data_IF_261974896095
#
_entry.id   IF_261974896095
#
_cell.length_a   1.000
_cell.length_b   1.000
_cell.length_c   1.000
_cell.angle_alpha   90.00
_cell.angle_beta   90.00
_cell.angle_gamma   90.00
#
_symmetry.space_group_name_H-M   'P 1'
#
loop_
_entity.id
_entity.type
_entity.pdbx_description
1 polymer ?
#
# COMPACT_ATOMS: atom_id res chain seq x y z
N UNK A 1 10.06 -19.39 11.53
CA UNK A 1 10.31 -19.13 10.37
C UNK A 1 9.27 -18.12 9.41
N UNK A 2 8.26 -17.39 10.03
CA UNK A 2 8.20 -16.20 8.97
C UNK A 2 9.40 -14.78 8.81
N UNK A 3 10.16 -14.87 9.68
CA UNK A 3 10.83 -13.79 9.59
C UNK A 3 12.27 -13.84 8.95
N UNK A 4 12.62 -15.66 8.50
CA UNK A 4 13.59 -15.79 7.57
C UNK A 4 13.45 -15.79 6.03
N UNK A 5 12.62 -16.00 5.83
CA UNK A 5 11.23 -15.97 4.70
C UNK A 5 11.82 -14.47 3.67
N UNK A 6 11.25 -13.39 4.34
CA UNK A 6 10.84 -12.17 3.87
C UNK A 6 12.97 -11.56 3.75
N UNK A 7 13.69 -12.36 4.94
CA UNK A 7 15.17 -11.85 4.72
C UNK A 7 15.70 -12.36 3.80
N UNK A 8 15.56 -13.73 3.42
CA UNK A 8 16.19 -14.12 2.03
C UNK A 8 15.61 -13.31 1.24
N UNK A 9 14.18 -13.32 0.41
CA UNK A 9 13.71 -12.99 -0.73
C UNK A 9 13.98 -11.58 -1.15
N UNK A 10 14.16 -10.51 -0.05
CA UNK A 10 14.80 -9.16 0.01
C UNK A 10 15.66 -8.52 -0.08
N UNK A 11 16.74 -9.64 1.04
CA UNK A 11 18.28 -8.77 1.15
C UNK A 11 19.34 -10.08 1.12
N UNK A 12 19.29 -10.40 -0.57
CA UNK A 12 20.58 -11.34 -1.60
C UNK A 12 21.17 -11.30 -0.99
N UNK A 13 22.27 -9.97 -0.76
CA UNK A 13 23.87 -10.16 -0.85
C UNK A 13 24.06 -8.69 0.11
N UNK A 14 25.95 -9.12 0.82
CA UNK A 14 26.08 -8.35 1.25
C UNK A 14 26.49 -6.59 0.43
N UNK A 15 26.68 -7.05 -0.96
CA UNK A 15 26.27 -5.81 -2.08
C UNK A 15 25.00 -4.83 -1.29
N UNK A 16 23.69 -5.14 -1.03
CA UNK A 16 22.59 -4.86 -1.13
C UNK A 16 22.87 -3.79 0.36
N UNK A 17 23.25 -4.59 1.77
CA UNK A 17 24.03 -4.50 2.74
C UNK A 17 24.73 -3.16 3.29
N UNK A 18 25.62 -3.10 1.51
CA UNK A 18 26.52 -1.54 1.61
C UNK A 18 25.78 -0.74 0.91
N UNK A 19 24.71 -0.72 0.40
CA UNK A 19 24.11 0.58 -0.63
C UNK A 19 23.18 0.81 1.05
N UNK A 20 22.41 -0.11 1.70
CA UNK A 20 22.00 0.55 2.73
C UNK A 20 23.01 1.30 3.61
N UNK A 21 23.98 0.41 3.88
CA UNK A 21 25.13 1.47 4.83
C UNK A 21 25.42 2.62 4.58
N UNK A 22 25.69 2.75 3.25
CA UNK A 22 25.65 4.13 2.51
C UNK A 22 25.16 5.09 2.58
N UNK A 23 23.68 4.65 2.58
CA UNK A 23 22.32 5.22 2.52
C UNK A 23 22.06 6.16 3.75
N UNK A 24 22.71 5.16 5.22
CA UNK A 24 22.50 5.47 6.40
C UNK A 24 23.82 6.79 6.70
N UNK A 25 24.67 6.61 6.32
CA UNK A 25 25.66 7.74 6.20
C UNK A 25 25.60 8.72 5.84
N UNK A 26 24.43 8.93 5.26
CA UNK A 26 24.56 10.38 4.20
C UNK A 26 23.13 11.14 4.90
N UNK A 27 22.66 10.21 5.68
CA UNK A 27 21.43 11.11 6.55
C UNK A 27 22.04 12.02 7.80
N UNK A 28 23.06 11.06 8.16
CA UNK A 28 23.65 12.00 9.37
C UNK A 28 24.30 13.89 9.67
N UNK A 29 24.33 13.44 7.79
CA UNK A 29 24.67 14.94 7.31
C UNK A 29 23.88 15.95 6.66
N UNK A 30 22.45 15.79 7.43
CA UNK A 30 21.01 17.09 7.09
C UNK A 30 21.38 16.77 5.25
N UNK A 31 21.75 15.38 4.98
CA UNK A 31 21.30 15.38 3.60
C UNK A 31 20.32 14.46 3.32
N UNK A 32 18.73 14.85 3.23
CA UNK A 32 17.80 13.90 3.23
C UNK A 32 17.55 13.87 1.49
N UNK A 33 17.68 12.85 0.68
CA UNK A 33 17.35 12.86 -0.86
C UNK A 33 15.91 13.08 -0.31
N UNK A 34 15.52 14.44 -1.41
CA UNK A 34 14.22 14.52 -1.39
C UNK A 34 13.33 13.65 -1.83
N UNK A 35 12.30 13.03 -0.79
CA UNK A 35 11.87 12.08 -0.77
C UNK A 35 10.81 12.26 -2.26
N UNK A 36 10.84 11.78 -2.92
CA UNK A 36 10.44 10.72 -4.27
C UNK A 36 9.62 10.34 -3.71
N UNK A 37 8.60 9.97 -2.50
CA UNK A 37 7.22 9.15 -3.13
C UNK A 37 7.73 7.66 -2.60
N UNK A 38 8.33 8.03 -1.34
CA UNK A 38 7.79 6.37 -0.34
C UNK A 38 8.39 4.86 -0.64
N UNK A 39 9.66 4.39 -0.42
CA UNK A 39 10.47 3.45 -1.29
C UNK A 39 9.62 2.32 -0.15
N UNK A 40 8.43 1.84 0.05
CA UNK A 40 7.79 0.89 0.31
C UNK A 40 6.77 0.93 -0.92
N UNK A 41 6.63 -0.73 -0.83
CA UNK A 41 6.25 -1.95 -1.71
C UNK A 41 4.42 -1.21 -2.11
N UNK A 42 3.95 -0.51 -1.34
CA UNK A 42 2.42 -0.30 -1.37
C UNK A 42 2.32 1.15 -1.89
N UNK A 43 3.25 1.80 -2.23
CA UNK A 43 2.90 3.60 -3.10
C UNK A 43 2.55 4.63 -1.59
N UNK A 44 2.41 5.39 -1.82
CA UNK A 44 2.53 6.22 -0.62
C UNK A 44 0.72 6.12 -0.42
N UNK A 45 -0.56 6.27 0.88
CA UNK A 45 -1.53 6.45 1.44
C UNK A 45 -2.47 7.34 0.09
N UNK A 46 -1.59 8.25 -0.29
CA UNK A 46 -2.04 9.34 -1.44
C UNK A 46 -2.16 9.28 -2.66
N UNK A 47 -1.32 7.98 -2.92
CA UNK A 47 -1.56 7.51 -3.99
C UNK A 47 -2.87 6.56 -4.91
N UNK A 48 -2.88 5.97 -3.31
CA UNK A 48 -3.92 4.97 -3.29
C UNK A 48 -5.55 5.13 -3.61
N UNK A 49 -5.02 6.55 -2.53
CA UNK A 49 -6.37 6.72 -2.16
C UNK A 49 -6.66 7.54 -3.36
N UNK A 50 -5.75 8.58 -3.95
CA UNK A 50 -6.49 9.02 -5.28
C UNK A 50 -7.23 8.17 -6.44
N UNK A 51 -6.30 6.48 -6.25
CA UNK A 51 -6.59 5.91 -7.51
C UNK A 51 -7.84 5.44 -7.08
N UNK A 52 -8.23 4.84 -5.95
CA UNK A 52 -9.30 4.07 -5.37
C UNK A 52 -10.43 5.18 -5.44
N UNK A 53 -10.48 6.85 -5.31
CA UNK A 53 -11.63 7.79 -5.16
C UNK A 53 -11.59 7.90 -6.97
N UNK A 54 -10.86 7.61 -7.49
CA UNK A 54 -12.01 7.66 -8.98
C UNK A 54 -13.08 6.95 -9.36
N UNK A 55 -13.30 5.42 -8.28
CA UNK A 55 -14.32 4.71 -8.28
C UNK A 55 -15.23 5.52 -8.05
N UNK A 56 -16.32 5.56 -8.80
CA UNK A 56 -18.17 5.74 -8.85
C UNK A 56 -18.69 5.73 -7.19
N UNK A 57 -18.75 6.15 -5.88
CA UNK A 57 -19.14 5.82 -5.18
C UNK A 57 -18.33 5.81 -4.00
N UNK A 58 -17.05 6.05 -4.01
CA UNK A 58 -15.91 5.95 -3.23
C UNK A 58 -14.83 7.16 -2.70
N UNK A 59 -15.28 8.14 -1.92
CA UNK A 59 -14.78 8.99 -2.01
C UNK A 59 -13.47 9.16 -1.02
N UNK A 60 -12.20 10.33 -1.08
CA UNK A 60 -11.50 10.01 -0.35
C UNK A 60 -10.97 9.29 1.19
N UNK A 61 -12.51 9.66 2.48
CA UNK A 61 -12.70 8.80 3.36
C UNK A 61 -12.86 7.33 3.27
N UNK A 62 -13.75 7.06 2.40
CA UNK A 62 -13.35 5.21 2.36
C UNK A 62 -12.16 4.96 1.71
N UNK A 63 -11.45 5.85 0.66
CA UNK A 63 -10.60 4.66 0.51
C UNK A 63 -9.40 4.68 1.71
N UNK A 64 -9.23 5.83 2.47
CA UNK A 64 -8.13 6.15 3.43
C UNK A 64 -8.96 4.42 4.79
N UNK A 65 -10.12 4.74 4.81
CA UNK A 65 -10.24 3.32 5.58
C UNK A 65 -9.62 1.75 5.17
N UNK A 66 -10.25 1.72 3.75
CA UNK A 66 -9.60 1.01 3.09
C UNK A 66 -8.10 0.91 3.33
N UNK A 67 -7.62 1.88 2.89
CA UNK A 67 -5.73 1.62 3.33
C UNK A 67 -5.39 1.45 4.91
N UNK A 68 -6.41 2.06 6.04
CA UNK A 68 -5.96 1.55 7.62
C UNK A 68 -6.47 0.19 7.86
N UNK A 69 -7.47 -0.41 6.90
CA UNK A 69 -7.98 -1.75 7.17
C UNK A 69 -7.08 -2.80 6.34
N UNK A 70 -5.93 -2.67 5.74
CA UNK A 70 -4.98 -2.80 5.46
C UNK A 70 -4.71 -3.09 4.02
N UNK A 71 -5.64 -2.46 3.05
CA UNK A 71 -5.67 -2.80 1.83
C UNK A 71 -4.79 -1.58 1.04
N UNK A 72 -3.55 -1.65 0.67
CA UNK A 72 -2.14 -0.43 0.41
C UNK A 72 -2.32 -0.33 -1.40
N UNK A 73 -2.88 -1.78 -1.98
CA UNK A 73 -2.61 -1.22 -3.12
C UNK A 73 -4.74 -1.98 -4.14
N UNK A 74 -4.20 -0.83 -5.34
CA UNK A 74 -5.47 -1.87 -5.89
C UNK A 74 -5.77 -2.88 -6.44
N UNK A 75 -4.89 -3.81 -6.33
CA UNK A 75 -4.43 -5.15 -6.85
C UNK A 75 -5.15 -5.89 -5.21
N UNK A 76 -4.84 -5.34 -4.21
CA UNK A 76 -5.51 -6.11 -3.10
C UNK A 76 -6.98 -5.71 -3.46
N UNK A 77 -7.42 -4.90 -3.31
CA UNK A 77 -8.67 -4.55 -3.38
C UNK A 77 -9.75 -5.69 -4.54
N UNK A 78 -8.82 -5.84 -5.73
CA UNK A 78 -9.34 -6.71 -7.56
C UNK A 78 -9.21 -8.29 -6.21
N UNK A 79 -8.46 -8.80 -5.41
CA UNK A 79 -7.94 -10.11 -4.33
C UNK A 79 -8.99 -10.13 -3.82
N UNK A 80 -9.47 -9.51 -2.92
CA UNK A 80 -10.60 -8.84 -1.75
C UNK A 80 -11.54 -9.43 -2.42
N UNK A 81 -12.68 -10.33 -1.07
CA UNK A 81 -13.44 -10.73 -1.52
C UNK A 81 -14.99 -9.82 -0.87
N UNK A 82 -15.95 -9.19 -1.52
CA UNK A 82 -16.75 -8.26 -0.86
C UNK A 82 -17.10 -8.54 0.49
N UNK A 83 -16.86 -9.62 1.43
CA UNK A 83 -17.35 -9.98 2.33
C UNK A 83 -15.68 -9.51 3.40
N UNK A 84 -14.77 -9.28 2.83
CA UNK A 84 -13.67 -8.86 3.35
C UNK A 84 -13.62 -6.99 3.47
N UNK A 85 -14.42 -6.77 2.23
CA UNK A 85 -14.39 -4.73 2.19
C UNK A 85 -15.35 -4.20 3.28
N UNK A 86 -16.66 -5.89 3.38
CA UNK A 86 -17.83 -5.55 3.69
C UNK A 86 -17.80 -5.13 5.75
N UNK A 87 -16.15 -5.86 5.62
CA UNK A 87 -16.13 -5.98 7.14
C UNK A 87 -15.06 -4.38 7.51
N UNK A 88 -14.98 -3.85 6.34
CA UNK A 88 -14.48 -2.75 7.20
C UNK A 88 -15.32 -1.19 7.16
N UNK A 89 -15.08 -0.80 8.50
CA UNK A 89 -15.55 0.37 9.33
C UNK A 89 -16.23 1.29 7.99
N UNK A 90 -17.55 1.35 7.61
CA UNK A 90 -17.88 2.74 7.01
C UNK A 90 -18.26 1.87 5.81
N UNK A 91 -18.16 0.78 5.69
CA UNK A 91 -18.92 -0.36 4.06
C UNK A 91 -20.17 -1.37 4.83
N UNK A 92 -20.51 -1.33 3.73
CA UNK A 92 -21.62 -2.32 3.48
C UNK A 92 -22.06 -3.41 2.23
N UNK A 93 -22.40 -4.25 2.37
CA UNK A 93 -22.37 -5.64 1.45
C UNK A 93 -22.59 -4.61 -0.11
N UNK A 94 -23.39 -3.72 -0.11
CA UNK A 94 -23.46 -2.87 -1.22
C UNK A 94 -22.47 -2.58 -1.76
N UNK A 95 -21.96 -1.36 -0.80
CA UNK A 95 -20.91 -0.38 -0.99
C UNK A 95 -19.57 -1.30 -1.37
N UNK A 96 -19.26 -2.48 -0.56
CA UNK A 96 -18.42 -3.47 -1.08
C UNK A 96 -18.52 -4.22 -2.35
N UNK A 97 -19.44 -4.10 -2.95
CA UNK A 97 -19.73 -4.99 -3.92
C UNK A 97 -19.21 -3.83 -5.10
N UNK A 98 -19.25 -2.42 -4.80
CA UNK A 98 -19.08 -1.45 -5.92
C UNK A 98 -17.03 -1.62 -5.71
N UNK A 99 -16.56 -1.70 -4.79
CA UNK A 99 -15.59 -1.16 -4.57
C UNK A 99 -14.76 -2.38 -5.51
N UNK A 100 -15.24 -3.78 -5.07
CA UNK A 100 -14.89 -4.86 -5.71
C UNK A 100 -15.03 -4.46 -7.61
N UNK A 101 -16.04 -4.32 -7.88
CA UNK A 101 -16.63 -4.05 -9.12
C UNK A 101 -15.10 -2.82 -9.61
N UNK A 102 -15.53 -1.56 -9.26
CA UNK A 102 -15.04 -0.13 -9.55
C UNK A 102 -13.68 -0.52 -9.09
N UNK A 103 -12.87 -1.14 -8.38
CA UNK A 103 -11.70 -2.05 -8.56
C UNK A 103 -10.95 -3.13 -10.10
N UNK A 104 -11.84 -3.88 -10.30
CA UNK A 104 -11.77 -4.60 -11.54
C UNK A 104 -11.42 -3.68 -12.64
N UNK A 105 -12.48 -2.77 -13.14
CA UNK A 105 -13.06 -1.35 -14.02
C UNK A 105 -11.49 -0.47 -14.10
N UNK A 106 -10.44 -0.10 -13.57
CA UNK A 106 -9.36 0.32 -13.13
C UNK A 106 -8.01 -0.33 -13.53
#
# INVERSE_FOLDING_TARGET
HARDGWFNANISSLESVSEIIKEWRNIQGGKFPEVKESSGPGGGKSAFVSSVAKIKGLGAVKAENLYDAGFHTVDDLKSASTEDIAGVVGFTNLSASKVVKGAKEL
#
